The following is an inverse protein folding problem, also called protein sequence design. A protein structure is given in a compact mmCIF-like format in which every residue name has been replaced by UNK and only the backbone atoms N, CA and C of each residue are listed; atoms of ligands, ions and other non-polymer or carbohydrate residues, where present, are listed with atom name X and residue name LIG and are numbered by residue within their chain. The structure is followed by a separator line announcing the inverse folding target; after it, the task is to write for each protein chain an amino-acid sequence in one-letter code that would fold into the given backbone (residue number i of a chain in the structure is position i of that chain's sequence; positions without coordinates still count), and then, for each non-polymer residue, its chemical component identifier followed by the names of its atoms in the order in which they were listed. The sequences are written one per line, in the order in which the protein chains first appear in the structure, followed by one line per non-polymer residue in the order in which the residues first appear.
data_IF_216290859136
#
_entry.id   IF_216290859136
#
_cell.length_a   1.000
_cell.length_b   1.000
_cell.length_c   1.000
_cell.angle_alpha   90.00
_cell.angle_beta   90.00
_cell.angle_gamma   90.00
#
_symmetry.space_group_name_H-M   'P 1'
#
loop_
_entity.id
_entity.type
_entity.pdbx_description
1 polymer ?
#
# COMPACT_ATOMS: atom_id res chain seq x y z
N UNK A 1 -15.85 46.29 53.99
CA UNK A 1 -14.65 45.23 53.72
C UNK A 1 -14.01 44.80 52.68
N UNK A 2 -12.77 45.16 52.30
CA UNK A 2 -12.20 44.54 51.02
C UNK A 2 -11.55 43.55 50.72
N UNK A 3 -11.86 41.92 50.51
CA UNK A 3 -11.09 40.62 50.22
C UNK A 3 -9.86 40.87 49.48
N UNK A 4 -8.49 41.18 49.52
CA UNK A 4 -7.23 40.81 49.36
C UNK A 4 -6.93 39.83 49.40
N UNK A 5 -6.67 39.17 48.13
CA UNK A 5 -5.57 37.86 48.53
C UNK A 5 -5.03 37.47 47.06
N UNK A 6 -4.01 37.86 47.34
CA UNK A 6 -2.50 37.13 47.82
C UNK A 6 -2.70 36.05 46.47
N UNK A 7 -1.28 36.81 45.15
CA UNK A 7 -0.54 35.98 44.48
C UNK A 7 0.36 35.02 45.08
N UNK A 8 0.24 33.67 44.64
CA UNK A 8 1.52 32.88 45.05
C UNK A 8 2.16 32.43 44.30
N UNK A 9 3.02 32.63 43.81
CA UNK A 9 4.31 32.41 43.05
C UNK A 9 4.45 30.64 43.64
N UNK A 10 4.63 29.78 42.82
CA UNK A 10 5.14 28.92 42.81
C UNK A 10 6.74 28.64 41.85
N UNK A 11 7.87 28.32 42.73
CA UNK A 11 8.89 28.18 42.45
C UNK A 11 9.43 26.95 41.78
N UNK A 12 10.19 27.59 40.67
CA UNK A 12 11.07 26.65 39.74
C UNK A 12 11.92 25.58 40.68
N UNK A 13 11.45 24.04 40.24
CA UNK A 13 12.39 23.14 40.94
C UNK A 13 12.98 22.12 39.80
N UNK A 14 14.42 22.61 39.42
CA UNK A 14 15.09 21.84 38.69
C UNK A 14 15.00 20.53 38.52
N UNK A 15 14.98 19.37 38.01
CA UNK A 15 15.08 18.17 37.72
C UNK A 15 16.12 17.91 36.73
N UNK A 16 17.30 17.95 37.11
CA UNK A 16 18.36 17.56 36.41
C UNK A 16 17.99 16.05 35.54
N UNK A 17 17.93 15.38 34.69
CA UNK A 17 17.91 14.09 33.76
C UNK A 17 18.83 14.09 32.68
N UNK A 18 19.80 13.21 32.76
CA UNK A 18 20.94 12.78 32.36
C UNK A 18 20.54 12.74 30.61
N UNK A 19 21.68 13.01 29.92
CA UNK A 19 21.78 12.64 28.49
C UNK A 19 21.66 11.40 28.51
N UNK A 20 20.92 10.18 28.13
CA UNK A 20 21.14 9.03 27.41
C UNK A 20 20.76 9.45 25.70
N UNK A 21 22.26 9.49 25.30
CA UNK A 21 22.17 9.57 23.27
C UNK A 21 21.69 8.34 23.17
N UNK A 22 19.94 8.38 22.68
CA UNK A 22 19.28 7.04 21.95
C UNK A 22 19.69 8.32 20.58
N UNK A 23 19.66 7.83 19.34
CA UNK A 23 19.38 7.94 18.12
C UNK A 23 17.98 8.25 18.45
N UNK A 24 17.19 9.57 17.57
CA UNK A 24 15.82 9.69 17.52
C UNK A 24 15.30 8.87 16.77
N UNK A 25 14.66 8.21 16.94
CA UNK A 25 13.53 7.61 15.97
C UNK A 25 12.71 8.29 15.89
N UNK A 26 12.82 9.38 15.48
CA UNK A 26 11.07 10.29 14.85
C UNK A 26 9.83 9.44 14.51
N UNK A 27 9.51 9.68 16.26
CA UNK A 27 8.24 8.83 16.00
C UNK A 27 6.76 9.51 15.49
N UNK A 28 6.69 9.59 14.26
CA UNK A 28 5.54 10.08 13.56
C UNK A 28 4.24 9.83 13.73
N UNK A 29 3.97 10.27 14.88
CA UNK A 29 2.07 9.84 15.15
C UNK A 29 1.28 10.69 14.42
N UNK A 30 0.14 10.81 14.34
CA UNK A 30 -1.21 11.47 14.46
C UNK A 30 -1.19 12.59 13.23
N UNK A 31 -1.13 12.25 11.98
CA UNK A 31 -1.35 13.53 11.16
C UNK A 31 -2.40 13.52 9.85
N UNK A 32 -2.61 12.18 10.01
CA UNK A 32 -4.20 11.72 9.03
C UNK A 32 -5.06 12.72 9.44
N UNK A 33 -5.75 12.52 10.73
CA UNK A 33 -6.76 12.87 11.50
C UNK A 33 -6.93 14.58 11.48
N UNK A 34 -5.62 15.01 11.58
CA UNK A 34 -5.75 16.46 12.39
C UNK A 34 -6.05 17.25 10.42
N UNK A 35 -5.77 16.95 9.41
CA UNK A 35 -5.80 17.53 7.89
C UNK A 35 -7.50 16.64 7.76
N UNK A 36 -7.87 15.81 7.97
CA UNK A 36 -9.52 15.36 7.44
C UNK A 36 -10.12 16.33 7.76
N UNK A 37 -10.27 16.81 9.04
CA UNK A 37 -11.15 17.93 9.59
C UNK A 37 -11.41 19.13 8.69
N UNK A 38 -9.89 19.50 8.21
CA UNK A 38 -10.08 20.62 7.45
C UNK A 38 -9.81 20.88 5.84
N UNK A 39 -10.18 19.51 5.48
CA UNK A 39 -10.29 19.48 3.81
C UNK A 39 -11.60 19.03 2.74
N UNK A 40 -12.98 20.07 3.35
CA UNK A 40 -13.96 20.19 2.28
C UNK A 40 -13.63 21.08 1.18
N UNK A 41 -12.70 19.98 0.07
CA UNK A 41 -12.35 20.48 -1.46
C UNK A 41 -11.91 20.03 -1.94
N UNK A 42 -12.50 18.89 -3.48
CA UNK A 42 -11.70 18.24 -4.01
C UNK A 42 -10.61 19.27 -4.87
N UNK A 43 -9.43 17.92 -4.89
CA UNK A 43 -8.18 18.39 -5.67
C UNK A 43 -8.53 17.95 -6.90
N UNK A 44 -8.47 18.63 -7.94
CA UNK A 44 -8.59 18.60 -9.29
C UNK A 44 -7.34 17.75 -10.06
N UNK A 45 -7.53 16.75 -10.69
CA UNK A 45 -7.29 16.01 -11.36
C UNK A 45 -5.74 16.69 -12.03
N UNK A 46 -6.15 17.41 -12.90
CA UNK A 46 -5.29 18.66 -13.10
C UNK A 46 -3.98 19.54 -12.54
N UNK A 47 -3.89 19.25 -11.06
CA UNK A 47 -2.85 19.90 -10.56
C UNK A 47 -1.58 18.01 -10.17
N UNK A 48 -2.39 17.16 -10.47
CA UNK A 48 -1.20 16.54 -11.25
C UNK A 48 -0.14 16.06 -12.06
N UNK A 49 -0.18 17.02 -13.40
CA UNK A 49 0.11 16.83 -14.08
C UNK A 49 1.48 18.40 -14.67
N UNK A 50 1.94 18.34 -13.32
CA UNK A 50 3.50 18.79 -13.29
C UNK A 50 4.69 18.36 -13.91
N UNK A 51 5.56 18.30 -14.74
CA UNK A 51 6.18 17.32 -14.96
C UNK A 51 7.76 17.09 -14.66
N UNK A 52 7.24 16.22 -13.65
CA UNK A 52 7.61 15.83 -12.74
C UNK A 52 8.98 14.52 -13.27
N UNK A 53 9.99 15.01 -14.03
CA UNK A 53 11.03 14.03 -13.89
C UNK A 53 11.80 13.54 -12.87
N UNK A 54 12.22 12.28 -12.76
CA UNK A 54 12.10 11.46 -11.25
C UNK A 54 13.75 11.72 -11.35
N UNK A 55 14.06 11.86 -10.07
CA UNK A 55 15.66 11.90 -9.88
C UNK A 55 16.20 10.18 -10.25
N UNK A 56 16.61 9.62 -11.49
CA UNK A 56 16.89 8.61 -12.00
C UNK A 56 18.27 7.91 -11.22
N UNK A 57 18.80 8.74 -10.64
CA UNK A 57 20.10 8.44 -9.96
C UNK A 57 19.77 7.83 -8.71
N UNK A 58 18.81 8.31 -7.91
CA UNK A 58 18.07 7.82 -6.54
C UNK A 58 17.38 6.61 -6.66
N UNK A 59 16.95 6.19 -7.96
CA UNK A 59 16.49 5.08 -8.27
C UNK A 59 16.95 3.94 -8.30
N UNK A 60 18.26 3.71 -9.10
CA UNK A 60 18.85 3.19 -9.49
C UNK A 60 19.71 2.02 -8.35
N UNK A 61 19.66 3.35 -7.55
CA UNK A 61 20.00 3.05 -6.38
C UNK A 61 19.00 2.20 -4.68
N UNK A 62 17.76 2.16 -5.63
CA UNK A 62 16.77 1.18 -4.90
C UNK A 62 16.79 -0.04 -5.37
N UNK A 63 16.50 0.03 -6.77
CA UNK A 63 16.78 -1.13 -7.20
C UNK A 63 17.87 -2.18 -6.96
N UNK A 64 19.44 -1.65 -6.89
CA UNK A 64 20.18 -2.12 -5.98
C UNK A 64 19.93 -2.57 -4.64
N UNK A 65 19.30 -1.60 -3.86
CA UNK A 65 19.18 -1.81 -2.39
C UNK A 65 17.69 -1.53 -2.41
N UNK A 66 16.80 -2.62 -2.57
CA UNK A 66 15.56 -2.14 -1.90
C UNK A 66 15.23 -1.69 -0.52
N UNK A 67 14.23 -1.09 -0.02
CA UNK A 67 13.74 -0.68 1.19
C UNK A 67 12.83 -2.33 1.41
N UNK A 68 13.30 -2.28 3.00
CA UNK A 68 12.00 -3.60 3.89
C UNK A 68 11.23 -2.93 3.82
N UNK A 69 9.89 -3.77 3.26
CA UNK A 69 8.84 -3.91 3.65
C UNK A 69 8.03 -4.04 5.11
N UNK A 70 7.72 -3.46 6.14
CA UNK A 70 7.18 -3.47 7.71
C UNK A 70 6.43 -4.65 7.25
N UNK A 71 6.04 -5.83 8.01
CA UNK A 71 5.48 -6.80 8.60
C UNK A 71 4.24 -6.72 9.39
N UNK A 72 3.04 -7.26 9.42
CA UNK A 72 1.97 -7.28 10.10
C UNK A 72 2.73 -7.06 11.93
N UNK A 73 3.59 -8.08 11.88
CA UNK A 73 4.20 -7.79 13.35
C UNK A 73 4.63 -6.89 13.93
N UNK A 74 5.75 -5.94 12.67
CA UNK A 74 6.59 -4.59 13.23
C UNK A 74 5.48 -3.35 13.45
N UNK A 75 3.91 -3.47 13.23
CA UNK A 75 3.51 -2.35 12.77
C UNK A 75 2.81 -1.95 14.14
N UNK A 76 2.65 -0.68 14.73
CA UNK A 76 1.70 -0.43 15.65
C UNK A 76 0.29 -0.27 15.54
N UNK A 77 -0.61 -0.43 16.47
CA UNK A 77 -2.01 -1.16 16.56
C UNK A 77 -3.10 -0.01 15.89
N UNK A 78 -2.48 0.97 15.66
CA UNK A 78 -2.85 2.36 14.61
C UNK A 78 -2.67 1.74 13.31
N UNK A 79 -1.12 1.45 13.34
CA UNK A 79 -0.74 1.02 11.63
C UNK A 79 -1.42 -0.22 11.10
N UNK A 80 -1.19 -1.02 11.62
CA UNK A 80 -2.50 -2.03 11.74
C UNK A 80 -3.55 -2.22 11.65
N UNK A 81 -4.64 -1.49 11.85
CA UNK A 81 -6.00 -0.53 11.94
C UNK A 81 -6.06 -0.03 10.28
N UNK A 82 -5.06 0.39 9.95
CA UNK A 82 -5.03 1.40 8.81
C UNK A 82 -4.68 0.29 7.63
N UNK A 83 -3.97 -0.24 7.70
CA UNK A 83 -3.23 -1.72 7.00
C UNK A 83 -4.54 -2.78 6.83
N UNK A 84 -5.58 -3.13 7.75
CA UNK A 84 -6.43 -3.83 7.63
C UNK A 84 -7.54 -3.13 6.97
N UNK A 85 -8.27 -1.86 6.82
CA UNK A 85 -9.15 -0.90 6.12
C UNK A 85 -8.60 -0.49 5.07
N UNK A 86 -7.31 -0.53 4.60
CA UNK A 86 -6.77 -0.63 3.35
C UNK A 86 -7.06 -1.52 2.44
N UNK A 87 -7.10 -2.96 3.14
CA UNK A 87 -7.45 -4.26 2.73
C UNK A 87 -8.52 -4.50 2.37
N UNK A 88 -9.26 -3.87 3.26
CA UNK A 88 -10.83 -3.96 3.55
C UNK A 88 -11.25 -3.65 1.55
N UNK A 89 -10.62 -2.09 1.70
CA UNK A 89 -11.21 -1.16 0.58
C UNK A 89 -10.98 -1.42 -0.60
N UNK A 90 -9.83 -2.26 -0.66
CA UNK A 90 -9.37 -2.65 -2.36
C UNK A 90 -9.61 -3.84 -2.27
N UNK A 91 -10.47 -4.94 -1.16
CA UNK A 91 -11.41 -5.95 -1.64
C UNK A 91 -12.90 -5.64 -1.85
N UNK A 92 -13.22 -4.29 -1.70
CA UNK A 92 -14.35 -4.06 -2.35
C UNK A 92 -14.33 -3.19 -3.57
N UNK A 93 -13.32 -2.42 -3.86
CA UNK A 93 -12.82 -1.97 -5.37
C UNK A 93 -12.72 -3.46 -6.46
N UNK A 94 -12.17 -4.68 -6.07
CA UNK A 94 -11.89 -5.95 -6.86
C UNK A 94 -13.39 -6.48 -7.54
N UNK A 95 -14.40 -5.73 -6.91
CA UNK A 95 -16.05 -6.09 -7.63
C UNK A 95 -15.70 -7.82 -7.58
N UNK A 96 -15.91 -8.30 -6.39
CA UNK A 96 -15.51 -9.64 -6.22
C UNK A 96 -17.51 -10.14 -6.02
N UNK A 97 -18.01 -11.17 -6.54
CA UNK A 97 -19.09 -11.62 -6.79
C UNK A 97 -19.63 -11.77 -5.51
N UNK A 98 -19.17 -12.65 -4.33
CA UNK A 98 -20.03 -12.39 -2.93
C UNK A 98 -19.68 -11.82 -1.99
N UNK A 99 -20.14 -12.13 -0.65
CA UNK A 99 -18.93 -11.22 0.38
C UNK A 99 -17.86 -12.31 1.01
N UNK A 100 -18.35 -13.48 0.43
CA UNK A 100 -17.41 -14.59 0.94
C UNK A 100 -15.70 -14.23 0.21
N UNK A 101 -16.09 -14.10 -1.22
CA UNK A 101 -15.36 -14.11 -2.25
C UNK A 101 -13.90 -12.51 -1.69
N UNK A 102 -14.84 -11.52 -1.09
CA UNK A 102 -14.34 -10.18 -0.57
C UNK A 102 -13.26 -10.48 0.70
N UNK A 103 -14.04 -11.10 1.29
CA UNK A 103 -13.39 -11.40 3.18
C UNK A 103 -11.87 -12.09 2.24
N UNK A 104 -12.01 -13.26 1.72
CA UNK A 104 -11.07 -14.41 1.03
C UNK A 104 -10.11 -13.20 0.47
N UNK A 105 -10.54 -12.69 -0.53
CA UNK A 105 -9.68 -11.67 -1.05
C UNK A 105 -8.59 -11.07 -0.08
N UNK A 106 -9.49 -9.89 0.79
CA UNK A 106 -8.92 -9.21 2.03
C UNK A 106 -7.75 -10.21 3.06
N UNK A 107 -8.56 -11.45 3.59
CA UNK A 107 -7.72 -12.06 3.98
C UNK A 107 -6.21 -12.36 3.16
N UNK A 108 -6.25 -12.57 2.31
CA UNK A 108 -5.19 -13.21 1.29
C UNK A 108 -3.93 -11.89 1.34
N UNK A 109 -4.50 -10.69 1.21
CA UNK A 109 -3.91 -9.44 1.57
C UNK A 109 -3.19 -8.91 2.39
N UNK A 110 -4.41 -9.71 3.29
CA UNK A 110 -3.16 -9.63 4.93
C UNK A 110 -2.17 -10.59 5.07
N UNK A 111 -2.40 -11.59 4.69
CA UNK A 111 -1.61 -12.50 5.20
C UNK A 111 -0.27 -12.76 3.87
N UNK A 112 -0.27 -11.77 2.94
CA UNK A 112 0.76 -11.83 2.34
C UNK A 112 1.79 -11.21 3.02
N UNK A 113 1.27 -10.06 4.27
CA UNK A 113 2.12 -9.36 4.83
C UNK A 113 2.60 -9.72 6.67
N UNK A 114 1.87 -10.98 6.71
CA UNK A 114 1.72 -11.34 8.18
C UNK A 114 3.28 -12.61 7.95
N UNK A 115 4.06 -12.59 8.95
CA UNK A 115 5.01 -13.89 8.91
C UNK A 115 4.96 -14.58 9.52
N UNK A 116 3.93 -15.12 10.38
CA UNK A 116 2.96 -16.66 10.35
C UNK A 116 2.15 -17.00 9.66
N UNK A 117 1.56 -16.75 8.48
CA UNK A 117 0.96 -16.82 7.02
C UNK A 117 1.95 -17.86 6.47
N UNK A 118 1.01 -19.16 6.17
CA UNK A 118 1.35 -19.96 5.05
C UNK A 118 1.82 -19.69 4.12
N UNK A 119 1.34 -18.00 3.17
CA UNK A 119 1.94 -17.37 1.99
C UNK A 119 2.46 -15.82 2.52
N UNK A 120 3.10 -16.43 3.64
CA UNK A 120 4.23 -14.53 3.46
C UNK A 120 4.77 -14.25 2.55
N UNK A 121 4.52 -13.00 2.16
CA UNK A 121 5.50 -12.95 0.60
C UNK A 121 5.63 -13.74 -0.65
N UNK A 122 4.58 -14.57 -0.52
CA UNK A 122 4.33 -15.52 -1.78
C UNK A 122 3.01 -15.27 -2.62
N UNK A 123 3.19 -14.32 -3.64
CA UNK A 123 2.18 -13.97 -4.55
C UNK A 123 1.59 -15.05 -5.00
N UNK A 124 2.38 -16.15 -5.43
CA UNK A 124 2.00 -17.57 -6.22
C UNK A 124 0.97 -18.18 -5.40
N UNK A 125 1.39 -18.48 -4.12
CA UNK A 125 0.82 -19.70 -3.00
C UNK A 125 -0.42 -18.64 -2.38
N UNK A 126 -0.39 -17.07 -2.55
CA UNK A 126 -1.60 -16.74 -1.98
C UNK A 126 -2.62 -16.26 -3.29
N UNK A 127 -2.35 -16.38 -4.28
CA UNK A 127 -2.85 -16.46 -5.64
C UNK A 127 -3.58 -17.69 -5.76
N UNK A 128 -2.68 -19.30 -5.60
CA UNK A 128 -3.66 -20.26 -5.38
C UNK A 128 -4.36 -20.64 -4.18
N UNK A 129 -4.37 -19.73 -3.19
CA UNK A 129 -4.70 -20.35 -2.21
C UNK A 129 -6.71 -19.15 -2.32
N UNK A 130 -6.06 -18.53 -2.83
CA UNK A 130 -7.70 -17.27 -3.11
C UNK A 130 -8.31 -18.12 -4.10
N UNK A 131 -7.71 -18.79 -5.12
CA UNK A 131 -8.68 -19.50 -6.11
C UNK A 131 -9.56 -20.84 -5.50
N UNK A 132 -8.59 -21.56 -4.54
CA UNK A 132 -9.36 -22.50 -3.75
C UNK A 132 -10.73 -21.84 -2.87
N UNK A 133 -10.41 -21.03 -2.23
CA UNK A 133 -11.52 -20.61 -1.14
C UNK A 133 -12.37 -19.94 -2.18
N UNK A 134 -12.63 -19.22 -3.54
CA UNK A 134 -13.51 -19.30 -4.39
C UNK A 134 -14.48 -20.54 -4.86
N UNK A 135 -13.34 -21.67 -5.53
CA UNK A 135 -14.00 -22.30 -5.65
C UNK A 135 -14.66 -23.07 -4.69
N UNK A 136 -14.09 -23.03 -3.18
CA UNK A 136 -14.80 -23.39 -2.22
C UNK A 136 -16.56 -22.76 -1.97
N UNK A 137 -16.42 -21.42 -2.17
CA UNK A 137 -17.50 -20.43 -2.19
C UNK A 137 -18.74 -20.84 -3.10
N UNK A 138 -18.43 -20.84 -4.43
CA UNK A 138 -19.07 -21.66 -5.54
C UNK A 138 -19.31 -22.97 -6.17
N UNK A 139 -18.77 -24.28 -5.13
CA UNK A 139 -18.82 -25.59 -5.15
C UNK A 139 -20.41 -26.02 -5.95
N UNK A 140 -21.32 -25.06 -5.79
CA UNK A 140 -23.00 -25.50 -6.24
C UNK A 140 -22.65 -25.60 -8.01
N UNK A 141 -23.43 -26.69 -8.31
CA UNK A 141 -23.56 -26.70 -9.92
C UNK A 141 -24.14 -26.18 -10.21
N UNK A 142 -24.94 -25.28 -9.92
CA UNK A 142 -25.98 -24.41 -10.41
C UNK A 142 -25.67 -22.40 -10.87
N UNK A 143 -24.00 -23.10 -9.73
CA UNK A 143 -23.43 -21.62 -9.45
C UNK A 143 -22.71 -21.27 -11.13
N UNK A 144 -22.41 -20.16 -11.51
CA UNK A 144 -21.50 -19.65 -12.99
C UNK A 144 -20.67 -18.85 -12.61
N UNK A 145 -20.45 -18.60 -11.24
CA UNK A 145 -19.51 -17.79 -10.92
C UNK A 145 -18.41 -19.19 -11.00
N UNK A 146 -16.69 -19.08 -11.48
CA UNK A 146 -15.92 -19.45 -11.48
C UNK A 146 -14.29 -18.71 -11.06
N UNK A 147 -13.42 -18.90 -10.45
CA UNK A 147 -12.05 -18.07 -10.10
C UNK A 147 -11.58 -17.14 -11.66
N UNK A 148 -12.11 -17.81 -12.75
CA UNK A 148 -11.40 -17.28 -13.98
C UNK A 148 -12.11 -16.33 -14.26
N UNK A 149 -13.51 -15.94 -13.63
CA UNK A 149 -14.37 -15.08 -14.02
C UNK A 149 -14.17 -14.12 -12.84
N UNK A 150 -13.83 -14.52 -11.74
CA UNK A 150 -14.01 -13.78 -10.46
C UNK A 150 -11.92 -12.88 -10.76
N UNK A 151 -11.00 -13.69 -10.63
CA UNK A 151 -9.70 -12.91 -10.80
C UNK A 151 -8.97 -12.87 -12.40
N UNK A 152 -9.72 -12.80 -13.46
CA UNK A 152 -9.68 -13.10 -15.01
C UNK A 152 -8.90 -14.57 -15.03
N UNK A 153 -9.32 -14.97 -16.47
CA UNK A 153 -8.92 -15.61 -17.12
C UNK A 153 -7.93 -16.83 -17.18
N UNK A 154 -7.64 -17.79 -16.46
CA UNK A 154 -6.80 -18.82 -15.88
C UNK A 154 -5.98 -18.83 -17.35
N UNK A 155 -4.82 -18.32 -16.73
CA UNK A 155 -3.60 -18.56 -17.41
C UNK A 155 -2.57 -18.02 -16.83
N UNK A 156 -1.81 -18.44 -15.81
CA UNK A 156 -0.36 -17.48 -15.06
C UNK A 156 -0.09 -17.89 -13.83
N UNK A 157 0.89 -17.19 -13.11
CA UNK A 157 1.19 -17.64 -12.61
C UNK A 157 0.40 -16.78 -10.77
N UNK A 158 0.05 -15.36 -11.08
CA UNK A 158 -0.10 -14.55 -9.80
C UNK A 158 -0.79 -13.67 -10.97
N UNK A 159 -2.23 -13.50 -9.65
CA UNK A 159 -3.51 -12.66 -10.41
C UNK A 159 -2.83 -11.33 -10.54
N UNK A 160 -3.38 -10.91 -11.38
CA UNK A 160 -3.07 -8.84 -11.53
C UNK A 160 -3.85 -7.76 -10.70
N UNK A 161 -5.12 -8.69 -10.05
CA UNK A 161 -5.96 -8.26 -8.79
C UNK A 161 -5.04 -8.22 -7.70
N UNK A 162 -4.84 -9.52 -7.56
CA UNK A 162 -4.20 -10.10 -6.01
C UNK A 162 -2.61 -9.02 -6.01
N UNK A 163 -1.78 -9.32 -7.10
CA UNK A 163 -0.57 -7.87 -6.96
C UNK A 163 -0.87 -6.74 -6.67
N UNK A 164 -2.14 -6.28 -7.56
CA UNK A 164 -2.17 -4.65 -7.50
C UNK A 164 -2.75 -4.31 -5.77
N UNK A 165 -3.64 -5.21 -5.22
CA UNK A 165 -4.45 -5.01 -4.08
C UNK A 165 -2.72 -5.36 -3.15
N UNK A 166 -2.07 -6.26 -3.02
CA UNK A 166 -0.98 -6.07 -2.42
C UNK A 166 -0.12 -5.26 -2.34
N UNK A 167 0.04 -4.23 -3.46
CA UNK A 167 1.24 -3.12 -3.88
C UNK A 167 0.02 -1.97 -2.68
N UNK A 168 -0.67 -1.97 -3.34
CA UNK A 168 -2.04 -0.95 -2.71
C UNK A 168 -1.90 -0.70 -1.08
N UNK A 169 -1.89 -2.31 -0.65
CA UNK A 169 -1.77 -2.24 0.56
C UNK A 169 -0.48 -1.94 1.54
N UNK A 170 0.22 -2.48 0.56
CA UNK A 170 1.55 -2.03 1.32
C UNK A 170 2.00 -0.64 1.24
N UNK A 171 1.70 0.33 0.50
CA UNK A 171 1.74 1.79 0.15
C UNK A 171 1.10 2.53 1.85
N UNK A 172 0.42 1.69 2.40
CA UNK A 172 -0.32 2.17 3.19
C UNK A 172 0.73 2.71 5.08
N UNK A 173 1.73 2.18 5.00
CA UNK A 173 2.58 2.48 5.91
C UNK A 173 3.63 3.97 5.81
N UNK A 174 3.58 4.58 4.06
CA UNK A 174 4.06 5.30 3.50
C UNK A 174 3.56 6.53 3.02
N UNK A 175 1.78 6.52 2.84
CA UNK A 175 0.61 7.04 2.82
C UNK A 175 0.07 7.54 4.27
N UNK A 176 0.41 6.77 5.32
CA UNK A 176 -0.28 7.36 6.56
C UNK A 176 -1.97 6.85 6.14
N UNK A 177 -2.22 5.84 5.43
CA UNK A 177 -3.48 5.91 5.34
C UNK A 177 -4.14 4.91 3.80
N UNK A 178 -5.36 4.53 3.56
CA UNK A 178 -5.70 3.68 2.79
C UNK A 178 -5.29 4.42 1.34
N UNK A 179 -5.31 3.65 0.24
CA UNK A 179 -4.24 3.82 -0.87
C UNK A 179 -4.61 5.28 -1.34
N UNK A 180 -5.73 5.23 -1.58
CA UNK A 180 -6.20 6.46 -2.44
C UNK A 180 -6.70 7.72 -2.11
N UNK A 181 -6.90 7.50 -0.30
CA UNK A 181 -7.04 8.82 0.70
C UNK A 181 -5.65 8.96 1.29
N UNK A 182 -4.48 8.18 1.33
CA UNK A 182 -3.66 8.20 2.04
C UNK A 182 -2.55 8.91 0.58
N UNK A 183 -2.36 8.25 -0.53
CA UNK A 183 -2.12 8.92 -1.62
C UNK A 183 -2.04 10.65 -1.60
N UNK A 184 -2.93 10.83 -1.87
CA UNK A 184 -3.81 12.25 -1.59
C UNK A 184 -3.68 12.71 -0.97
N UNK A 185 -3.38 12.61 0.15
CA UNK A 185 -2.57 13.09 1.71
C UNK A 185 -0.96 13.53 1.36
N UNK A 186 -0.84 12.33 1.14
CA UNK A 186 0.64 12.57 1.10
C UNK A 186 1.25 13.19 -0.25
N UNK A 187 0.44 13.46 -1.44
CA UNK A 187 0.71 14.37 -2.71
C UNK A 187 0.55 16.25 -1.99
N UNK A 188 -0.65 16.39 -0.91
CA UNK A 188 -0.91 17.45 -0.47
C UNK A 188 -0.10 17.69 0.60
N UNK A 189 1.10 16.94 1.13
CA UNK A 189 2.04 17.34 2.33
C UNK A 189 3.42 17.49 1.53
N UNK A 190 3.69 16.77 0.58
CA UNK A 190 5.19 16.91 0.14
C UNK A 190 5.02 17.13 -1.33
N UNK A 191 4.42 17.93 -1.99
CA UNK A 191 3.97 17.51 -3.76
C UNK A 191 4.17 16.70 -4.13
N UNK A 192 3.48 16.19 -5.70
CA UNK A 192 3.46 15.78 -6.41
C UNK A 192 5.13 14.61 -6.38
N UNK A 193 5.99 15.51 -7.11
CA UNK A 193 6.94 14.86 -7.52
C UNK A 193 7.75 13.93 -6.17
N UNK A 194 7.72 14.34 -5.10
CA UNK A 194 8.03 13.92 -4.07
C UNK A 194 7.33 12.78 -3.80
N UNK A 195 5.89 12.76 -3.45
CA UNK A 195 5.14 11.94 -3.30
C UNK A 195 5.51 10.80 -4.19
N UNK A 196 5.00 10.66 -5.65
CA UNK A 196 5.67 9.86 -6.67
C UNK A 196 6.84 9.69 -6.65
N UNK A 197 7.93 10.00 -6.11
CA UNK A 197 9.52 9.29 -6.03
C UNK A 197 8.95 8.28 -4.78
N UNK A 198 8.60 9.08 -3.79
CA UNK A 198 8.39 8.48 -2.48
C UNK A 198 7.35 6.58 -2.39
N UNK A 199 6.75 7.17 -3.48
CA UNK A 199 5.80 5.70 -3.56
C UNK A 199 6.54 4.84 -4.78
N UNK A 200 6.83 5.31 -5.61
CA UNK A 200 7.96 4.61 -6.52
C UNK A 200 8.86 3.79 -5.59
N UNK A 201 9.68 4.03 -4.83
CA UNK A 201 10.52 3.24 -3.52
C UNK A 201 9.61 1.84 -3.38
N UNK A 202 8.54 2.02 -2.41
CA UNK A 202 8.00 1.47 -1.73
C UNK A 202 7.43 0.49 -2.96
N UNK A 203 6.60 0.65 -4.03
CA UNK A 203 6.88 -0.10 -4.90
C UNK A 203 7.48 -1.08 -5.72
N UNK A 204 8.85 -0.62 -5.36
CA UNK A 204 10.11 -1.03 -6.07
C UNK A 204 10.10 -2.11 -4.68
N UNK A 205 10.44 -2.00 -3.71
CA UNK A 205 10.81 -2.72 -2.42
C UNK A 205 9.48 -3.81 -2.16
N UNK A 206 8.10 -3.45 -2.49
CA UNK A 206 7.37 -4.77 -2.42
C UNK A 206 7.43 -5.45 -3.64
N UNK A 207 7.87 -5.06 -4.46
CA UNK A 207 7.99 -5.88 -5.77
C UNK A 207 8.89 -7.37 -5.56
N UNK A 208 10.01 -6.27 -5.15
CA UNK A 208 11.05 -7.20 -4.68
C UNK A 208 11.27 -8.28 -3.78
N UNK A 209 10.21 -7.58 -2.77
CA UNK A 209 10.01 -8.71 -1.79
C UNK A 209 8.76 -9.94 -2.36
N UNK A 210 8.35 -9.63 -2.86
CA UNK A 210 7.59 -10.98 -3.52
C UNK A 210 8.72 -11.49 -4.28
N UNK A 211 9.42 -11.37 -4.90
CA UNK A 211 10.51 -11.87 -5.48
C UNK A 211 10.75 -11.53 -7.12
N UNK A 212 10.12 -10.57 -7.28
CA UNK A 212 9.79 -9.83 -8.70
C UNK A 212 11.32 -9.11 -9.17
N UNK A 213 12.15 -9.69 -9.57
CA UNK A 213 13.28 -8.81 -8.94
C UNK A 213 14.02 -8.48 -10.25
N UNK A 214 12.96 -8.81 -11.00
CA UNK A 214 13.79 -8.12 -12.54
C UNK A 214 12.96 -7.55 -13.65
N UNK A 215 12.49 -7.09 -13.26
CA UNK A 215 12.00 -6.02 -14.46
C UNK A 215 12.37 -4.61 -15.32
N UNK A 216 12.69 -5.53 -16.36
CA UNK A 216 13.40 -4.65 -17.15
C UNK A 216 12.64 -3.26 -17.65
N UNK A 217 13.36 -2.40 -17.56
CA UNK A 217 11.87 -0.76 -17.99
C UNK A 217 11.41 -0.42 -16.91
N UNK A 218 11.57 -0.77 -15.71
CA UNK A 218 11.14 -0.01 -14.32
C UNK A 218 11.14 1.35 -14.49
N UNK A 219 11.50 2.10 -14.49
CA UNK A 219 11.90 3.40 -15.43
C UNK A 219 10.19 3.46 -16.14
N UNK A 220 9.83 3.12 -17.33
CA UNK A 220 8.65 3.39 -17.50
C UNK A 220 7.48 3.14 -16.72
N UNK A 221 7.60 1.91 -15.56
CA UNK A 221 6.69 1.60 -14.87
C UNK A 221 6.29 2.92 -13.95
N UNK A 222 7.73 3.82 -13.36
CA UNK A 222 7.50 4.91 -12.24
C UNK A 222 7.00 6.22 -13.17
N UNK A 223 7.85 6.56 -14.28
CA UNK A 223 6.66 7.46 -14.94
C UNK A 223 4.99 7.20 -15.41
N UNK A 224 4.78 5.88 -15.36
CA UNK A 224 3.58 5.58 -15.12
C UNK A 224 2.36 5.61 -13.68
N UNK A 225 3.39 5.72 -12.98
CA UNK A 225 2.98 5.98 -11.37
C UNK A 225 2.70 7.11 -11.22
N UNK A 226 3.60 8.04 -12.18
CA UNK A 226 3.65 9.50 -11.85
C UNK A 226 2.31 10.21 -12.55
N UNK A 227 2.06 9.31 -13.31
CA UNK A 227 0.55 9.59 -13.89
C UNK A 227 -0.59 9.30 -13.25
N UNK A 228 -0.50 8.33 -12.88
CA UNK A 228 -1.29 7.37 -12.20
C UNK A 228 -1.34 7.38 -10.76
N UNK A 229 -0.79 8.14 -10.11
CA UNK A 229 -0.25 8.23 -8.28
C UNK A 229 -1.36 7.52 -7.49
N UNK A 230 -2.86 8.08 -8.03
CA UNK A 230 -4.05 7.40 -6.95
C UNK A 230 -4.05 5.91 -6.76
N UNK A 231 -3.55 5.04 -7.76
CA UNK A 231 -3.55 3.62 -7.79
C UNK A 231 -2.35 2.99 -8.49
N UNK A 232 -1.75 3.32 -7.79
CA UNK A 232 -0.29 2.21 -8.39
C UNK A 232 0.22 1.46 -8.40
N UNK A 233 -0.46 0.85 -7.18
CA UNK A 233 -0.77 -0.95 -7.53
C UNK A 233 -1.48 -1.07 -8.65
N UNK A 234 -2.59 -1.10 -8.73
CA UNK A 234 -3.32 -1.76 -10.44
C UNK A 234 -2.22 -1.10 -11.45
N UNK A 235 -1.60 0.15 -11.50
CA UNK A 235 -0.82 0.75 -12.89
C UNK A 235 0.26 -0.10 -13.01
N UNK A 236 1.26 -0.16 -11.49
CA UNK A 236 2.02 -1.30 -11.72
C UNK A 236 1.71 -2.78 -11.94
N UNK A 237 0.88 -3.18 -11.94
CA UNK A 237 0.32 -4.57 -12.11
C UNK A 237 -0.18 -4.88 -13.50
N UNK A 238 -0.92 -4.20 -13.76
CA UNK A 238 -1.11 -3.91 -15.50
C UNK A 238 -0.11 -3.69 -16.05
N UNK A 239 0.84 -3.07 -16.01
CA UNK A 239 2.03 -2.52 -16.91
C UNK A 239 3.08 -4.07 -17.05
N UNK A 240 2.85 -4.93 -15.89
CA UNK A 240 3.53 -6.37 -15.34
C UNK A 240 3.43 -7.12 -16.81
N UNK A 241 1.55 -7.49 -16.72
CA UNK A 241 1.34 -8.38 -17.13
C UNK A 241 0.86 -7.67 -19.10
N UNK A 242 1.03 -6.31 -19.44
CA UNK A 242 0.96 -6.57 -20.67
C UNK A 242 2.36 -6.64 -21.68
N UNK A 243 3.52 -6.68 -20.74
CA UNK A 243 4.81 -7.30 -20.85
C UNK A 243 5.01 -9.27 -20.81
N UNK A 244 4.47 -9.33 -20.23
CA UNK A 244 4.52 -11.02 -20.14
C UNK A 244 4.54 -11.84 -20.81
N UNK A 245 4.20 -13.21 -21.62
CA UNK A 245 4.21 -13.71 -22.22
C UNK A 245 2.86 -13.83 -23.05
N UNK A 246 1.71 -14.36 -22.43
CA UNK A 246 0.31 -13.96 -22.35
C UNK A 246 -0.02 -12.55 -22.12
N UNK A 247 0.07 -11.51 -22.83
CA UNK A 247 -0.57 -10.38 -22.65
C UNK A 247 -1.98 -9.69 -22.20
N UNK A 248 -1.75 -8.88 -21.22
CA UNK A 248 -3.35 -8.09 -20.66
C UNK A 248 -4.74 -9.35 -20.60
N UNK A 249 -4.06 -10.75 -19.78
CA UNK A 249 -5.33 -11.82 -19.62
C UNK A 249 -5.36 -11.69 -17.86
N UNK A 250 -4.86 -10.76 -17.25
CA UNK A 250 -5.20 -10.27 -15.95
C UNK A 250 -4.37 -11.24 -14.92
N UNK A 251 -3.61 -12.26 -15.33
CA UNK A 251 -2.41 -13.01 -14.80
C UNK A 251 -1.37 -12.72 -15.09
N UNK A 252 0.14 -12.49 -14.59
CA UNK A 252 1.14 -12.89 -14.85
C UNK A 252 2.03 -14.47 -14.75
N UNK A 253 2.43 -14.26 -16.26
CA UNK A 253 2.90 -15.46 -16.96
C UNK A 253 4.84 -15.27 -16.20
N UNK A 254 5.38 -16.29 -15.07
CA UNK A 254 6.46 -16.63 -15.31
C UNK A 254 7.06 -17.01 -16.02
N UNK A 255 8.00 -17.21 -16.66
CA UNK A 255 8.23 -17.15 -17.97
C UNK A 255 7.81 -18.31 -18.92
#
# INVERSE_FOLDING_TARGET
MKKKYKFLSITLLSILIFEATAPSIIHQKNFAVQYLTKVTTSVSADDLNDDSSIDDENLQKLIDNPEEIINTEQMTPEELKNFEEAAQQEAEKADLPTQEDREAYKKTLIDLYNPNSSVYQDLQGATDQLIEEINENHQSVLDKVTPERVLAAKHGTISVKVLAGAINVGLVAVTGGAAGAGVKALVLKVGAKKAANTISKKVVATLFTFGIKKVSGIDTVISSIVKNILDPGTTVAKWLDSRDKIKNNGWLEWW
#
